data_IF_369227468022
#
_entry.id   IF_369227468022
#
_cell.length_a   1.000
_cell.length_b   1.000
_cell.length_c   1.000
_cell.angle_alpha   90.00
_cell.angle_beta   90.00
_cell.angle_gamma   90.00
#
_symmetry.space_group_name_H-M   'P 1'
#
loop_
_entity.id
_entity.type
_entity.pdbx_description
1 polymer ?
#
# COMPACT_ATOMS: atom_id res chain seq x y z
N UNK A 1 -13.66 -6.42 -5.93
CA UNK A 1 -12.75 -7.29 -6.45
C UNK A 1 -12.21 -8.38 -6.01
N UNK A 2 -12.54 -9.69 -6.73
CA UNK A 2 -12.03 -10.87 -6.43
C UNK A 2 -11.15 -11.02 -5.50
N UNK A 3 -11.09 -11.94 -4.60
CA UNK A 3 -9.51 -12.36 -3.60
C UNK A 3 -8.09 -12.96 -5.00
N UNK A 4 -7.14 -12.67 -4.90
CA UNK A 4 -6.11 -12.87 -5.60
C UNK A 4 -6.23 -14.42 -5.20
N UNK A 5 -6.03 -14.84 -5.97
CA UNK A 5 -6.08 -16.96 -6.43
C UNK A 5 -5.63 -17.16 -7.71
N UNK A 6 -5.20 -18.51 -7.62
CA UNK A 6 -4.95 -19.01 -9.22
C UNK A 6 -5.85 -18.81 -10.18
N UNK A 7 -6.97 -19.06 -9.77
CA UNK A 7 -8.38 -18.28 -11.02
C UNK A 7 -8.18 -17.50 -11.24
N UNK A 8 -7.40 -16.04 -10.86
CA UNK A 8 -7.24 -14.84 -11.38
C UNK A 8 -5.94 -14.41 -11.38
N UNK A 9 -5.35 -15.14 -11.58
CA UNK A 9 -4.24 -15.19 -11.27
C UNK A 9 -3.19 -13.66 -10.33
N UNK A 10 -4.09 -13.99 -9.41
CA UNK A 10 -3.29 -13.62 -8.47
C UNK A 10 -3.80 -11.94 -8.74
N UNK A 11 -4.47 -11.27 -9.24
CA UNK A 11 -4.24 -9.90 -9.65
C UNK A 11 -3.41 -9.45 -10.46
N UNK A 12 -2.59 -10.42 -11.38
CA UNK A 12 -1.59 -9.93 -11.92
C UNK A 12 -1.70 -8.33 -13.13
N UNK A 13 -2.45 -7.99 -13.36
CA UNK A 13 -2.57 -6.38 -13.37
C UNK A 13 -2.39 -5.65 -12.39
N UNK A 14 -2.70 -5.72 -11.61
CA UNK A 14 -2.76 -4.50 -10.41
C UNK A 14 -1.46 -4.77 -9.50
N UNK A 15 -0.79 -6.18 -9.93
CA UNK A 15 0.92 -6.53 -9.03
C UNK A 15 1.38 -5.81 -9.98
N UNK A 16 1.57 -6.28 -11.17
CA UNK A 16 2.44 -5.54 -12.10
C UNK A 16 2.49 -3.99 -12.17
N UNK A 17 1.48 -3.46 -12.03
CA UNK A 17 1.16 -1.88 -11.70
C UNK A 17 2.12 -1.42 -10.07
N UNK A 18 1.66 -2.03 -9.51
CA UNK A 18 3.01 -2.16 -7.72
C UNK A 18 4.17 -1.83 -8.46
N UNK A 19 4.70 -3.35 -8.86
CA UNK A 19 5.81 -3.22 -8.57
C UNK A 19 6.58 -2.87 -9.82
N UNK A 20 5.98 -2.06 -11.14
CA UNK A 20 6.76 -1.13 -12.00
C UNK A 20 6.62 -0.18 -11.82
N UNK A 21 5.91 0.64 -11.22
CA UNK A 21 6.12 1.92 -10.49
C UNK A 21 6.55 2.05 -9.19
N UNK A 22 6.43 1.12 -8.70
CA UNK A 22 8.26 1.17 -7.26
C UNK A 22 9.79 1.02 -8.11
N UNK A 23 9.68 0.08 -8.98
CA UNK A 23 11.09 -0.03 -9.83
C UNK A 23 10.95 1.42 -10.20
N UNK A 24 9.99 2.05 -10.93
CA UNK A 24 10.90 2.81 -11.58
C UNK A 24 10.69 4.39 -11.27
N UNK A 25 10.45 4.51 -10.08
CA UNK A 25 10.27 5.39 -9.07
C UNK A 25 11.68 5.03 -8.07
N UNK A 26 11.49 4.11 -7.36
CA UNK A 26 12.73 3.67 -5.95
C UNK A 26 13.77 3.88 -7.18
N UNK A 27 14.48 2.74 -7.94
CA UNK A 27 15.32 2.51 -8.71
C UNK A 27 15.88 1.22 -8.35
N UNK A 28 15.21 0.06 -7.52
CA UNK A 28 15.21 -0.71 -7.05
C UNK A 28 14.15 -1.98 -6.96
N UNK A 29 14.15 -3.11 -6.78
CA UNK A 29 12.79 -3.97 -7.38
C UNK A 29 12.31 -4.24 -5.69
N UNK A 30 11.17 -4.21 -5.43
CA UNK A 30 10.23 -4.20 -4.22
C UNK A 30 10.31 -5.64 -4.06
N UNK A 31 10.61 -6.99 -4.91
CA UNK A 31 10.76 -8.35 -5.25
C UNK A 31 11.49 -8.71 -6.34
N UNK A 32 12.17 -9.50 -6.39
CA UNK A 32 13.17 -10.10 -7.43
C UNK A 32 12.42 -10.57 -8.25
N UNK A 33 11.23 -10.80 -8.85
CA UNK A 33 10.35 -11.11 -9.69
C UNK A 33 9.14 -9.89 -10.04
N UNK A 34 8.99 -9.60 -10.74
CA UNK A 34 7.55 -8.97 -11.44
C UNK A 34 5.88 -10.00 -11.33
N UNK A 35 6.01 -11.05 -10.36
CA UNK A 35 5.05 -12.47 -10.14
C UNK A 35 3.64 -11.22 -8.97
N UNK A 36 2.67 -11.82 -9.63
CA UNK A 36 1.83 -11.64 -8.61
C UNK A 36 1.69 -12.42 -7.24
N UNK A 37 1.88 -13.34 -7.41
CA UNK A 37 1.55 -14.60 -6.60
C UNK A 37 3.03 -14.19 -5.17
N UNK A 38 3.80 -14.17 -5.84
CA UNK A 38 4.97 -13.54 -4.98
C UNK A 38 4.70 -12.37 -3.81
N UNK A 39 3.84 -10.88 -4.90
CA UNK A 39 4.01 -10.24 -4.47
C UNK A 39 2.57 -10.02 -2.98
N UNK A 40 1.42 -11.12 -3.16
CA UNK A 40 0.35 -11.48 -2.50
C UNK A 40 0.84 -12.57 -1.08
N UNK A 41 1.79 -12.98 -1.53
CA UNK A 41 2.25 -14.22 -0.21
C UNK A 41 3.27 -13.26 0.43
N UNK A 42 4.07 -11.94 -0.39
CA UNK A 42 4.98 -11.18 0.35
C UNK A 42 5.30 -10.85 2.26
N UNK A 43 6.30 -11.76 2.92
CA UNK A 43 6.58 -11.51 4.59
C UNK A 43 5.93 -10.20 4.94
N UNK A 44 5.64 -9.10 4.08
CA UNK A 44 5.59 -7.58 4.32
C UNK A 44 4.61 -6.94 4.15
N UNK A 45 3.40 -5.89 4.57
CA UNK A 45 2.55 -5.76 4.08
C UNK A 45 2.70 -4.81 2.66
N UNK A 46 1.75 -5.05 1.79
CA UNK A 46 2.04 -4.03 0.75
C UNK A 46 0.28 -3.63 0.57
N UNK A 47 -0.26 -2.40 0.34
CA UNK A 47 -1.11 -2.00 0.46
C UNK A 47 -1.76 -1.09 -1.03
N UNK A 48 -2.50 -0.64 -1.09
CA UNK A 48 -3.09 0.55 -2.42
C UNK A 48 -3.98 1.45 -2.28
N UNK A 49 -4.60 2.07 -2.79
CA UNK A 49 -5.68 2.78 -2.95
C UNK A 49 -5.88 3.50 -4.42
N UNK A 50 -7.01 3.76 -4.74
CA UNK A 50 -7.42 4.90 -5.95
C UNK A 50 -7.20 6.40 -5.81
N UNK A 51 -7.81 6.75 -6.88
CA UNK A 51 -7.47 8.39 -6.68
C UNK A 51 -8.92 9.33 -6.34
N UNK A 52 -9.78 8.63 -5.10
CA UNK A 52 -11.06 8.99 -5.16
C UNK A 52 -11.03 10.16 -4.14
N UNK A 53 -11.22 11.12 -3.93
CA UNK A 53 -11.20 12.01 -2.98
C UNK A 53 -12.02 11.88 -1.39
N UNK A 54 -12.08 10.49 -1.50
CA UNK A 54 -11.47 9.85 -0.17
C UNK A 54 -11.53 8.50 -0.90
N UNK A 55 -9.67 8.20 -0.80
CA UNK A 55 -9.35 7.45 -1.26
C UNK A 55 -9.59 5.39 -0.65
N UNK A 56 -10.10 4.65 -1.52
CA UNK A 56 -10.57 3.50 -1.04
C UNK A 56 -9.82 2.46 -1.28
N UNK A 57 -9.05 1.74 -0.12
CA UNK A 57 -8.07 0.79 -0.57
C UNK A 57 -8.67 -0.09 -1.84
N UNK A 58 -7.54 -0.71 -2.28
CA UNK A 58 -7.71 -1.42 -3.82
C UNK A 58 -6.95 -2.70 -3.97
N UNK A 59 -6.17 -2.82 -2.66
CA UNK A 59 -4.86 -3.83 -2.99
C UNK A 59 -4.75 -4.10 -1.70
N UNK A 60 -4.41 -5.31 -1.51
CA UNK A 60 -3.99 -5.59 0.29
C UNK A 60 -3.41 -7.42 0.15
N UNK A 61 -2.18 -7.86 0.48
CA UNK A 61 -1.72 -8.23 0.48
C UNK A 61 -1.92 -9.34 1.56
N UNK A 62 -1.48 -10.82 1.70
CA UNK A 62 -2.05 -11.82 3.20
C UNK A 62 -1.49 -10.69 4.17
N UNK A 63 0.41 -10.57 4.23
CA UNK A 63 0.81 -9.72 5.61
C UNK A 63 -0.20 -8.45 5.68
N UNK A 64 -0.82 -7.68 4.92
CA UNK A 64 -1.59 -6.48 5.13
C UNK A 64 -3.25 -7.35 5.71
N UNK A 65 -3.50 -8.31 5.14
CA UNK A 65 -5.13 -8.78 5.72
C UNK A 65 -4.53 -9.35 7.15
N UNK A 66 -3.48 -10.06 7.51
CA UNK A 66 -3.25 -10.67 8.73
C UNK A 66 -3.37 -9.46 9.72
N UNK A 67 -2.56 -7.78 9.40
CA UNK A 67 -1.77 -7.39 10.25
C UNK A 67 -3.23 -6.47 10.95
N UNK A 68 -4.03 -6.08 9.62
CA UNK A 68 -5.60 -5.36 9.77
C UNK A 68 -6.26 -5.97 10.03
N UNK A 69 -6.45 -7.38 10.06
CA UNK A 69 -7.61 -8.73 10.63
C UNK A 69 -8.60 -8.49 9.87
N UNK A 70 -8.49 -7.90 8.94
CA UNK A 70 -9.41 -8.47 7.56
C UNK A 70 -9.72 -9.12 6.18
N UNK A 71 -10.84 -9.54 5.87
CA UNK A 71 -10.63 -10.30 5.00
C UNK A 71 -9.85 -9.00 3.59
N UNK A 72 -9.99 -10.11 2.40
CA UNK A 72 -9.56 -9.27 1.01
C UNK A 72 -10.88 -8.20 0.96
N UNK A 73 -11.90 -8.95 0.94
CA UNK A 73 -13.54 -8.16 0.86
C UNK A 73 -13.10 -6.91 1.90
N UNK A 74 -13.19 -7.31 2.96
CA UNK A 74 -13.53 -5.75 3.72
C UNK A 74 -12.48 -4.84 3.21
N UNK A 75 -11.25 -5.43 3.57
CA UNK A 75 -10.25 -4.45 3.09
C UNK A 75 -10.13 -3.39 1.88
N UNK A 76 -10.45 -4.36 0.84
CA UNK A 76 -10.55 -3.57 -0.64
C UNK A 76 -11.59 -2.46 -0.77
N UNK A 77 -12.81 -2.29 0.09
CA UNK A 77 -13.66 -1.00 -0.18
C UNK A 77 -13.84 -0.16 1.57
N UNK A 78 -12.42 -0.16 2.02
CA UNK A 78 -12.11 0.35 3.18
C UNK A 78 -11.46 1.44 2.47
N UNK A 79 -11.67 2.94 2.91
CA UNK A 79 -11.25 3.87 2.96
C UNK A 79 -9.87 4.25 3.84
N UNK A 80 -9.20 4.39 2.65
CA UNK A 80 -7.73 4.55 3.70
C UNK A 80 -7.39 4.95 4.71
N UNK A 81 -8.37 6.17 5.02
CA UNK A 81 -8.17 7.12 6.18
C UNK A 81 -8.31 6.47 7.35
N UNK A 82 -9.54 4.89 7.26
CA UNK A 82 -9.72 4.15 8.32
C UNK A 82 -8.68 3.28 8.66
N UNK A 83 -7.87 3.05 7.79
CA UNK A 83 -6.56 2.52 8.62
C UNK A 83 -5.29 2.76 9.45
N UNK A 84 -5.92 4.15 9.85
CA UNK A 84 -4.75 4.96 10.29
C UNK A 84 -5.51 5.77 11.12
N UNK A 85 -4.54 6.17 12.33
CA UNK A 85 -4.88 7.39 13.42
C UNK A 85 -4.82 8.62 12.65
N UNK A 86 -5.33 9.48 12.96
CA UNK A 86 -5.17 10.90 12.36
C UNK A 86 -3.56 11.30 12.74
N UNK A 87 -3.04 11.29 11.84
CA UNK A 87 -1.50 11.48 11.89
C UNK A 87 -1.40 13.61 11.90
N UNK A 88 -0.44 13.74 12.69
CA UNK A 88 -0.12 14.78 12.10
C UNK A 88 -0.18 15.47 11.31
N UNK A 89 -0.43 16.71 11.07
CA UNK A 89 -0.77 17.08 9.92
C UNK A 89 0.80 17.89 8.98
N UNK A 90 1.73 18.04 9.86
CA UNK A 90 2.88 18.42 9.07
C UNK A 90 3.51 17.47 8.50
N UNK A 91 3.41 16.40 8.98
CA UNK A 91 4.62 15.24 8.46
C UNK A 91 3.95 14.86 7.15
N UNK A 92 2.34 14.89 7.40
CA UNK A 92 1.06 14.51 6.39
C UNK A 92 1.09 15.93 4.71
N UNK A 93 1.99 16.86 5.27
CA UNK A 93 2.19 18.45 4.27
C UNK A 93 3.35 18.34 3.46
N UNK A 94 4.42 17.64 4.17
CA UNK A 94 5.72 17.65 3.97
C UNK A 94 5.66 16.28 3.19
N UNK A 95 5.17 15.02 3.48
CA UNK A 95 5.33 13.82 2.74
C UNK A 95 4.56 13.92 1.22
N UNK A 96 3.42 15.18 1.35
CA UNK A 96 2.94 15.49 -0.12
C UNK A 96 3.80 16.34 -0.98
N UNK A 97 4.41 17.20 -0.17
CA UNK A 97 5.01 17.89 -1.52
C UNK A 97 6.35 17.15 -1.51
N UNK A 98 7.07 16.37 -1.05
CA UNK A 98 8.06 15.43 -1.34
C UNK A 98 7.56 14.45 -2.75
N UNK A 99 6.41 13.78 -2.52
CA UNK A 99 5.32 12.85 -3.07
C UNK A 99 5.33 13.41 -4.56
N UNK A 100 4.87 14.38 -4.48
CA UNK A 100 4.50 15.89 -5.91
C UNK A 100 5.87 16.02 -6.71
N UNK A 101 6.89 16.18 -6.21
CA UNK A 101 8.54 16.27 -7.48
C UNK A 101 8.88 15.05 -7.50
N UNK A 102 8.59 13.72 -7.21
CA UNK A 102 9.35 12.57 -6.85
C UNK A 102 8.35 11.72 -6.70
N UNK A 103 7.11 11.47 -7.36
CA UNK A 103 6.77 10.28 -7.09
C UNK A 103 6.71 9.47 -5.70
N UNK A 104 7.57 9.58 -4.77
CA UNK A 104 7.69 8.57 -4.26
C UNK A 104 8.00 9.30 -1.91
N UNK A 105 7.76 8.80 -1.47
CA UNK A 105 8.18 9.28 -0.10
C UNK A 105 8.92 8.39 0.62
N UNK A 106 9.85 8.15 1.38
CA UNK A 106 10.29 7.01 2.63
C UNK A 106 10.83 7.67 3.87
N UNK A 107 10.75 6.84 4.92
CA UNK A 107 10.72 7.28 5.98
C UNK A 107 9.58 8.01 7.26
N UNK A 108 8.68 7.09 6.38
CA UNK A 108 7.20 7.73 7.11
C UNK A 108 6.64 6.58 8.20
N UNK A 109 5.95 7.51 9.05
CA UNK A 109 5.87 6.61 10.35
C UNK A 109 4.32 7.19 10.34
N UNK A 110 3.93 6.75 11.28
CA UNK A 110 2.52 6.76 11.79
C UNK A 110 1.94 5.55 12.80
N UNK A 111 0.30 5.76 13.20
CA UNK A 111 -0.53 4.90 13.73
C UNK A 111 -1.04 4.23 12.95
N UNK A 112 -1.27 2.89 13.03
CA UNK A 112 -2.59 1.97 12.18
C UNK A 112 -3.34 1.48 13.19
N UNK A 113 -4.38 1.09 13.01
CA UNK A 113 -5.45 0.45 13.74
C UNK A 113 -6.39 -0.81 13.28
N UNK A 114 -6.26 -1.91 13.31
CA UNK A 114 -6.78 -2.91 12.89
C UNK A 114 -8.14 -3.21 13.25
N UNK A 115 -8.76 -4.02 12.61
CA UNK A 115 -10.58 -3.75 12.81
C UNK A 115 -10.71 -4.18 14.18
N UNK A 116 -10.44 -5.18 14.61
CA UNK A 116 -10.12 -5.54 16.63
C UNK A 116 -9.86 -4.50 17.48
N UNK A 117 -9.04 -3.23 16.70
CA UNK A 117 -8.81 -2.01 17.74
C UNK A 117 -7.78 -1.73 17.96
N UNK A 118 -6.91 -3.16 17.63
CA UNK A 118 -5.41 -3.27 18.18
C UNK A 118 -4.23 -2.14 17.60
N UNK A 119 -3.80 -1.22 17.79
CA UNK A 119 -2.84 0.01 17.41
C UNK A 119 -1.36 -1.01 17.24
N UNK A 120 -0.56 0.26 16.18
CA UNK A 120 0.37 -0.47 15.59
C UNK A 120 1.19 1.04 15.53
N UNK A 121 2.37 1.34 15.65
CA UNK A 121 3.04 2.37 14.99
C UNK A 121 4.35 1.25 13.43
N UNK A 122 3.79 1.97 12.58
CA UNK A 122 4.68 1.86 11.69
C UNK A 122 5.96 2.56 11.31
N UNK A 123 6.90 1.82 11.25
CA UNK A 123 7.92 3.18 10.92
C UNK A 123 8.89 2.55 9.71
N UNK A 124 9.70 3.31 8.85
CA UNK A 124 10.65 2.99 7.94
C UNK A 124 8.94 3.02 6.69
N UNK A 125 8.59 3.40 6.38
CA UNK A 125 7.37 3.43 5.78
C UNK A 125 7.26 3.99 4.46
N UNK A 126 7.38 2.89 2.77
CA UNK A 126 7.61 3.63 1.62
C UNK A 126 6.59 3.48 1.05
N UNK A 127 5.75 4.99 0.59
CA UNK A 127 4.80 5.29 -0.06
C UNK A 127 4.78 5.80 -1.57
N UNK A 128 4.61 5.56 -2.60
CA UNK A 128 4.77 5.69 -3.77
C UNK A 128 3.53 5.62 -4.80
N UNK A 129 3.47 6.91 -5.73
CA UNK A 129 2.70 6.83 -7.01
C UNK A 129 2.24 5.82 -7.76
N UNK A 130 0.96 5.12 -8.03
CA UNK A 130 1.12 4.31 -9.05
C UNK A 130 0.40 4.96 -10.69
N UNK A 131 1.29 4.41 -11.25
CA UNK A 131 1.28 4.97 -13.40
C UNK A 131 0.99 3.63 -14.10
N UNK A 132 -0.25 3.80 -14.48
CA UNK A 132 -0.25 3.41 -15.77
C UNK A 132 0.49 3.35 -16.89
N UNK A 133 0.35 2.40 -17.77
CA UNK A 133 0.97 2.77 -19.12
C UNK A 133 1.02 3.83 -20.33
N UNK A 134 -0.17 4.49 -19.89
CA UNK A 134 -0.06 6.07 -20.58
C UNK A 134 0.77 7.17 -19.38
N UNK A 135 0.85 6.43 -18.12
CA UNK A 135 2.02 7.49 -17.25
C UNK A 135 0.75 8.27 -16.36
N UNK A 136 -0.29 7.88 -16.49
CA UNK A 136 -1.31 8.66 -16.00
C UNK A 136 -1.58 8.22 -14.59
N UNK A 137 -1.64 8.88 -13.23
CA UNK A 137 -1.56 8.54 -11.99
C UNK A 137 -3.30 7.39 -11.65
N UNK A 138 -3.07 7.02 -11.30
CA UNK A 138 -3.71 5.38 -10.82
C UNK A 138 -4.33 5.42 -9.48
N UNK A 139 -3.05 5.85 -8.45
CA UNK A 139 -3.33 5.50 -6.94
C UNK A 139 -2.19 5.99 -6.32
N UNK A 140 -1.75 5.05 -5.06
CA UNK A 140 -0.77 5.06 -4.16
C UNK A 140 -0.65 4.06 -3.77
N UNK A 141 0.16 3.76 -3.30
CA UNK A 141 0.99 2.55 -2.64
C UNK A 141 1.87 2.66 -1.54
N UNK A 142 1.46 1.52 -0.52
CA UNK A 142 2.83 1.42 0.66
C UNK A 142 2.93 -0.03 1.20
N UNK A 143 4.32 -0.04 1.70
CA UNK A 143 5.19 -0.69 2.66
C UNK A 143 5.72 -0.56 3.47
N UNK A 144 5.79 -1.33 4.12
CA UNK A 144 7.36 -1.29 5.36
C UNK A 144 6.93 -2.75 5.88
N UNK A 145 8.43 -2.70 6.86
CA UNK A 145 8.68 -3.95 7.66
C UNK A 145 9.14 -3.62 8.76
N UNK A 146 8.84 -2.94 9.37
CA UNK A 146 8.86 -2.16 10.97
C UNK A 146 7.84 -1.48 11.53
N UNK A 147 7.18 -2.58 12.87
CA UNK A 147 5.75 -2.55 13.16
C UNK A 147 6.30 -2.28 14.72
N UNK A 148 5.39 -1.83 15.35
CA UNK A 148 5.20 -2.61 16.80
C UNK A 148 4.36 -2.37 17.32
N UNK A 149 3.50 -3.32 18.04
CA UNK A 149 2.11 -3.01 19.07
C UNK A 149 2.16 -2.23 19.97
N UNK A 150 1.28 -1.39 20.36
CA UNK A 150 1.25 -0.25 21.56
C UNK A 150 0.23 -0.89 22.63
#
# INVERSE_FOLDING_TARGET
MERPSDKNAYQAKHALLLLRSYVALIGEPLLPTLDAKPLYEAPFPVLSHNTAADPILTYGNLAAQQLWEMSWEDLTILPSRLTAEPNHRDQRAHMFEVMRETGFYRNYEGIRVSATGRRFQIRNATIWTLFDDMGQKCGEAATFTEFEYL
#
